data_IF_616294838504
#
_entry.id   IF_616294838504
#
_cell.length_a   1.000
_cell.length_b   1.000
_cell.length_c   1.000
_cell.angle_alpha   90.00
_cell.angle_beta   90.00
_cell.angle_gamma   90.00
#
_symmetry.space_group_name_H-M   'P 1'
#
loop_
_entity.id
_entity.type
_entity.pdbx_description
1 polymer ?
#
# COMPACT_ATOMS: atom_id res chain seq x y z
N UNK A 1 56.06 45.39 17.40
CA UNK A 1 54.96 46.07 18.28
C UNK A 1 54.97 44.44 19.44
N UNK A 2 56.27 44.02 20.05
CA UNK A 2 56.66 44.24 21.06
C UNK A 2 56.20 43.83 22.46
N UNK A 3 55.99 42.43 22.89
CA UNK A 3 57.27 42.29 23.37
C UNK A 3 57.20 40.87 24.57
N UNK A 4 57.95 39.68 24.41
CA UNK A 4 59.18 39.57 25.37
C UNK A 4 58.24 39.47 26.58
N UNK A 5 58.22 38.25 27.04
CA UNK A 5 58.12 37.83 28.47
C UNK A 5 57.61 36.46 28.98
N UNK A 6 58.38 35.67 28.41
CA UNK A 6 58.11 33.93 28.59
C UNK A 6 59.32 33.08 29.38
N UNK A 7 60.56 34.22 29.63
CA UNK A 7 61.57 33.73 29.73
C UNK A 7 61.94 34.02 31.36
N UNK A 8 61.19 34.53 32.61
CA UNK A 8 61.54 35.13 34.24
C UNK A 8 60.96 34.36 34.80
N UNK A 9 60.64 32.80 34.80
CA UNK A 9 60.00 32.08 35.86
C UNK A 9 60.92 30.95 36.43
N UNK A 10 62.48 30.91 36.01
CA UNK A 10 63.72 30.24 36.20
C UNK A 10 64.68 31.09 36.77
N UNK A 11 64.36 32.64 37.11
CA UNK A 11 65.26 33.23 37.84
C UNK A 11 65.13 33.77 39.36
N UNK A 12 63.89 33.14 39.87
CA UNK A 12 64.01 33.24 41.02
C UNK A 12 64.22 32.71 42.38
N UNK A 13 64.83 31.13 41.59
CA UNK A 13 65.25 29.95 42.79
C UNK A 13 66.28 30.28 43.33
N UNK A 14 67.37 31.29 42.45
CA UNK A 14 68.95 31.49 42.86
C UNK A 14 69.18 32.35 44.35
N UNK A 15 68.26 33.84 44.03
CA UNK A 15 68.50 34.85 44.85
C UNK A 15 68.19 34.00 46.38
N UNK A 16 68.10 33.21 47.11
CA UNK A 16 67.94 32.98 48.65
C UNK A 16 68.88 32.06 49.55
N UNK A 17 69.98 31.47 48.54
CA UNK A 17 71.26 31.04 49.02
C UNK A 17 72.05 31.36 50.24
N UNK A 18 71.91 32.91 50.32
CA UNK A 18 73.60 33.62 50.88
C UNK A 18 73.11 34.24 52.29
N UNK A 19 73.02 33.38 53.51
CA UNK A 19 73.05 33.30 54.50
C UNK A 19 73.95 33.12 55.51
N UNK A 20 75.25 33.34 55.74
CA UNK A 20 75.82 32.27 56.22
C UNK A 20 75.79 32.74 57.77
N UNK A 21 75.93 32.11 58.78
CA UNK A 21 75.93 32.10 60.11
C UNK A 21 76.40 31.05 61.03
N UNK A 22 77.76 30.73 61.45
CA UNK A 22 78.09 30.69 62.47
C UNK A 22 77.56 29.28 63.11
N UNK A 23 79.20 27.76 63.28
CA UNK A 23 78.92 26.96 63.94
C UNK A 23 78.94 27.24 65.57
N UNK A 24 77.88 26.54 66.34
CA UNK A 24 77.82 26.41 68.21
C UNK A 24 76.83 25.30 68.08
N UNK A 25 77.12 24.12 69.02
CA UNK A 25 76.55 23.18 69.14
C UNK A 25 75.16 23.13 69.71
N UNK A 26 73.88 23.00 68.79
CA UNK A 26 72.76 22.44 69.35
C UNK A 26 72.28 21.32 68.58
N UNK A 27 71.66 20.55 69.16
CA UNK A 27 70.60 18.94 68.76
C UNK A 27 69.74 18.97 67.55
N UNK A 28 71.00 18.94 66.61
CA UNK A 28 70.62 18.90 65.07
C UNK A 28 69.19 18.04 64.81
N UNK A 29 67.74 19.04 64.89
CA UNK A 29 66.82 18.85 64.26
C UNK A 29 67.22 18.40 62.78
N UNK A 30 66.32 17.39 61.82
CA UNK A 30 66.94 17.58 60.23
C UNK A 30 66.63 18.85 60.00
N UNK A 31 66.79 19.49 59.14
CA UNK A 31 66.63 21.30 58.96
C UNK A 31 65.14 21.18 58.18
N UNK A 32 64.73 20.25 57.25
CA UNK A 32 63.05 20.00 56.93
C UNK A 32 62.29 20.08 57.61
N UNK A 33 62.07 19.38 58.87
CA UNK A 33 61.68 19.22 59.87
C UNK A 33 61.43 19.48 61.41
N UNK A 34 61.38 21.18 61.08
CA UNK A 34 61.60 22.34 61.88
C UNK A 34 60.19 21.81 63.43
N UNK A 35 60.11 22.34 64.06
CA UNK A 35 58.46 22.29 64.83
C UNK A 35 57.84 23.35 64.78
N UNK A 36 58.59 24.82 64.87
CA UNK A 36 58.02 25.77 64.74
C UNK A 36 57.48 26.15 63.65
N UNK A 37 57.53 25.66 62.58
CA UNK A 37 56.60 26.38 61.15
C UNK A 37 55.73 25.52 60.99
N UNK A 38 55.68 24.26 61.29
CA UNK A 38 54.08 23.14 61.49
C UNK A 38 53.35 24.07 61.52
N UNK A 39 52.87 24.93 62.70
CA UNK A 39 51.31 25.29 62.77
C UNK A 39 51.21 26.53 61.91
N UNK A 40 51.97 27.33 60.94
CA UNK A 40 52.01 28.20 60.25
C UNK A 40 51.58 27.40 59.09
N UNK A 41 52.25 26.85 58.41
CA UNK A 41 51.90 26.17 57.36
C UNK A 41 50.54 25.22 57.68
N UNK A 42 50.12 24.71 58.28
CA UNK A 42 48.58 24.42 58.66
C UNK A 42 47.90 25.31 58.60
N UNK A 43 48.16 26.05 59.19
CA UNK A 43 46.73 27.22 59.47
C UNK A 43 46.70 28.07 58.14
N UNK A 44 47.79 28.39 56.83
CA UNK A 44 47.94 28.58 55.85
C UNK A 44 47.37 27.16 54.48
N UNK A 45 47.43 26.20 55.02
CA UNK A 45 46.86 25.05 54.25
C UNK A 45 45.42 25.29 54.34
N UNK A 46 45.24 25.24 55.41
CA UNK A 46 43.55 25.08 56.04
C UNK A 46 42.90 26.26 55.11
N UNK A 47 43.36 27.47 55.27
CA UNK A 47 42.68 28.24 54.44
C UNK A 47 42.96 28.32 52.97
N UNK A 48 43.92 27.87 52.70
CA UNK A 48 44.00 27.34 50.93
C UNK A 48 43.40 25.89 50.66
N UNK A 49 43.04 24.92 51.36
CA UNK A 49 42.46 23.95 51.31
C UNK A 49 40.63 24.39 51.18
N UNK A 50 40.66 25.53 52.18
CA UNK A 50 39.26 25.88 52.90
C UNK A 50 38.58 26.43 51.23
N UNK A 51 39.53 27.17 50.88
CA UNK A 51 39.28 28.07 49.71
C UNK A 51 38.85 27.24 48.65
N UNK A 52 39.85 25.96 48.16
CA UNK A 52 39.80 25.37 46.83
C UNK A 52 38.67 24.58 47.41
N UNK A 53 38.21 23.98 48.56
CA UNK A 53 37.08 23.24 48.47
C UNK A 53 35.86 24.14 48.07
N UNK A 54 35.93 25.54 48.15
CA UNK A 54 34.85 26.13 48.55
C UNK A 54 34.52 26.75 46.67
N UNK A 55 35.53 26.76 45.90
CA UNK A 55 35.30 27.05 45.10
C UNK A 55 35.08 25.38 44.07
N UNK A 56 35.50 24.01 44.61
CA UNK A 56 35.19 22.87 44.01
C UNK A 56 33.44 22.59 43.84
N UNK A 57 33.25 22.97 45.46
CA UNK A 57 31.61 22.74 45.57
C UNK A 57 31.05 23.82 44.93
N UNK A 58 31.22 24.85 44.78
CA UNK A 58 30.30 25.60 44.13
C UNK A 58 30.69 25.50 42.74
N UNK A 59 31.38 25.08 41.71
CA UNK A 59 31.83 25.17 40.36
C UNK A 59 31.92 23.61 39.87
N UNK A 60 32.40 22.66 40.69
CA UNK A 60 33.28 21.42 40.13
C UNK A 60 31.52 20.35 40.09
N UNK A 61 30.99 20.23 41.56
CA UNK A 61 30.06 19.76 41.74
C UNK A 61 28.61 20.31 40.96
N UNK A 62 28.05 21.35 40.28
CA UNK A 62 27.50 21.62 39.52
C UNK A 62 27.34 21.35 38.38
N UNK A 63 28.20 21.68 37.84
CA UNK A 63 28.99 20.94 36.49
C UNK A 63 28.98 19.67 35.74
N UNK A 64 29.64 18.98 37.21
CA UNK A 64 29.09 17.29 36.97
C UNK A 64 27.86 16.89 36.83
N UNK A 65 26.64 17.62 37.62
CA UNK A 65 25.47 17.19 37.92
C UNK A 65 24.78 17.59 36.77
N UNK A 66 24.98 18.65 35.98
CA UNK A 66 24.26 19.29 35.06
C UNK A 66 24.80 18.30 33.89
N UNK A 67 25.81 17.62 33.54
CA UNK A 67 26.14 16.35 32.51
C UNK A 67 25.60 15.66 32.86
N UNK A 68 25.74 15.20 34.48
CA UNK A 68 24.21 14.22 34.40
C UNK A 68 23.24 13.73 34.09
N UNK A 69 22.57 14.95 34.13
CA UNK A 69 21.46 15.28 34.30
C UNK A 69 20.61 15.51 32.61
N UNK A 70 21.64 16.10 31.96
CA UNK A 70 21.66 16.16 29.97
C UNK A 70 21.46 15.11 29.89
N UNK A 71 22.35 14.32 30.23
CA UNK A 71 22.38 12.60 29.74
C UNK A 71 21.21 11.84 30.34
N UNK A 72 20.67 12.14 31.28
CA UNK A 72 19.70 10.92 31.66
C UNK A 72 18.28 11.62 30.94
N UNK A 73 18.30 13.35 31.01
CA UNK A 73 16.91 13.75 29.86
C UNK A 73 17.10 13.28 28.59
N UNK A 74 18.14 12.91 28.20
CA UNK A 74 18.69 12.83 26.20
C UNK A 74 18.08 10.94 26.57
N UNK A 75 18.62 10.39 27.21
CA UNK A 75 18.34 8.68 27.16
C UNK A 75 16.72 8.90 27.56
N UNK A 76 16.82 9.66 28.24
CA UNK A 76 14.66 9.91 28.57
C UNK A 76 14.08 9.90 27.50
N UNK A 77 14.23 11.25 26.87
CA UNK A 77 13.64 11.56 26.03
C UNK A 77 13.63 10.77 24.40
N UNK A 78 14.92 9.87 23.95
CA UNK A 78 15.17 8.91 23.60
C UNK A 78 14.26 7.54 23.44
N UNK A 79 14.27 7.30 24.83
CA UNK A 79 13.27 6.07 25.28
C UNK A 79 11.98 6.10 24.73
N UNK A 80 11.55 7.37 25.23
CA UNK A 80 10.36 8.13 25.31
C UNK A 80 9.92 8.53 23.37
N UNK A 81 10.58 8.74 23.02
CA UNK A 81 10.83 8.43 21.28
C UNK A 81 11.10 7.46 20.76
N UNK A 82 11.07 6.80 21.37
CA UNK A 82 11.04 5.00 20.47
C UNK A 82 9.94 4.52 20.87
N UNK A 83 9.32 4.41 22.16
CA UNK A 83 8.38 3.38 22.54
C UNK A 83 6.89 4.29 21.93
N UNK A 84 7.06 5.79 21.28
CA UNK A 84 5.87 6.45 20.27
C UNK A 84 6.33 6.02 19.23
N UNK A 85 7.00 6.01 18.33
CA UNK A 85 7.43 5.56 16.95
C UNK A 85 7.18 4.12 17.37
N UNK A 86 7.59 2.99 18.25
CA UNK A 86 7.22 1.62 18.40
C UNK A 86 5.41 2.01 18.05
N UNK A 87 4.88 2.41 18.76
CA UNK A 87 3.58 2.88 18.96
C UNK A 87 2.94 2.92 17.71
N UNK A 88 3.29 3.74 17.28
CA UNK A 88 2.89 4.14 15.82
C UNK A 88 2.98 3.44 14.85
N UNK A 89 4.26 2.59 14.99
CA UNK A 89 4.62 1.28 13.84
C UNK A 89 3.44 0.57 14.22
N UNK A 90 2.97 0.10 15.31
CA UNK A 90 2.08 -1.18 15.54
C UNK A 90 0.79 -0.34 15.02
N UNK A 91 0.48 0.74 15.32
CA UNK A 91 -1.16 1.46 15.04
C UNK A 91 -0.86 1.31 13.52
N UNK A 92 0.19 1.93 12.46
CA UNK A 92 0.18 1.51 11.31
C UNK A 92 -0.02 0.59 10.53
N UNK A 93 0.56 -0.60 11.28
CA UNK A 93 0.93 -2.83 11.04
C UNK A 93 -0.76 -2.59 10.89
N UNK A 94 -1.62 -2.73 12.27
CA UNK A 94 -2.50 -2.78 12.47
C UNK A 94 -3.46 -2.18 11.19
N UNK A 95 -3.74 -1.20 11.23
CA UNK A 95 -4.17 -0.33 10.19
C UNK A 95 -3.71 -0.59 8.65
N UNK A 96 -2.91 -0.91 7.85
CA UNK A 96 -2.42 -1.60 6.77
C UNK A 96 -3.03 -2.98 6.42
N UNK A 97 -2.97 -3.51 7.99
CA UNK A 97 -3.50 -5.26 7.54
C UNK A 97 -5.14 -5.25 7.47
N UNK A 98 -5.71 -4.32 8.11
CA UNK A 98 -7.35 -4.45 8.23
C UNK A 98 -7.27 -3.72 6.59
N UNK A 99 -6.94 -2.84 6.29
CA UNK A 99 -6.97 -2.39 5.18
C UNK A 99 -7.10 -3.11 3.89
N UNK A 100 -5.86 -4.19 4.22
CA UNK A 100 -5.47 -5.30 3.11
C UNK A 100 -6.56 -6.37 3.20
N UNK A 101 -7.03 -6.60 4.51
CA UNK A 101 -8.37 -7.80 4.43
C UNK A 101 -9.58 -7.04 3.90
N UNK A 102 -10.00 -5.47 4.00
CA UNK A 102 -10.93 -5.21 3.35
C UNK A 102 -10.75 -4.58 2.37
N UNK A 103 -9.54 -4.72 1.75
CA UNK A 103 -9.76 -4.65 -0.19
C UNK A 103 -9.84 -5.93 -0.56
N UNK A 104 -9.25 -7.23 0.41
CA UNK A 104 -9.37 -8.28 -0.26
C UNK A 104 -11.15 -8.57 -0.37
N UNK A 105 -11.54 -8.46 1.02
CA UNK A 105 -12.88 -9.24 0.53
C UNK A 105 -14.00 -7.68 0.14
N UNK A 106 -13.44 -7.03 -0.68
CA UNK A 106 -14.02 -6.26 -1.54
C UNK A 106 -14.24 -6.79 -2.71
N UNK A 107 -12.67 -6.93 -2.92
CA UNK A 107 -12.24 -7.35 -4.70
C UNK A 107 -13.16 -8.87 -4.69
N UNK A 108 -13.12 -9.23 -3.64
CA UNK A 108 -13.75 -10.85 -3.64
C UNK A 108 -15.76 -10.67 -3.82
N UNK A 109 -16.10 -9.60 -3.15
CA UNK A 109 -17.59 -9.16 -3.43
C UNK A 109 -17.76 -8.48 -4.51
N UNK A 110 -17.02 -7.96 -5.30
CA UNK A 110 -16.89 -7.43 -6.58
C UNK A 110 -16.84 -8.60 -7.92
N UNK A 111 -15.89 -9.30 -7.50
CA UNK A 111 -15.78 -10.61 -8.11
C UNK A 111 -17.19 -11.41 -7.99
N UNK A 112 -17.44 -11.89 -7.33
CA UNK A 112 -19.02 -12.40 -6.92
C UNK A 112 -20.11 -12.10 -7.63
N UNK A 113 -20.37 -10.63 -7.60
CA UNK A 113 -21.32 -9.97 -8.01
C UNK A 113 -21.24 -9.75 -9.37
N UNK A 114 -20.04 -9.82 -10.16
CA UNK A 114 -19.49 -9.66 -11.61
C UNK A 114 -20.25 -11.11 -12.09
N UNK A 115 -19.84 -12.21 -11.53
CA UNK A 115 -20.18 -13.59 -12.08
C UNK A 115 -21.22 -13.34 -11.99
N UNK A 116 -22.57 -13.04 -11.01
CA UNK A 116 -23.87 -13.54 -10.76
C UNK A 116 -24.24 -12.56 -12.08
N UNK A 117 -24.01 -11.32 -12.01
CA UNK A 117 -24.77 -10.33 -12.99
C UNK A 117 -24.23 -10.63 -14.75
N UNK A 118 -23.22 -11.14 -14.57
CA UNK A 118 -22.79 -12.11 -15.65
C UNK A 118 -23.47 -12.77 -16.50
N UNK A 119 -23.79 -14.37 -15.00
CA UNK A 119 -24.67 -15.24 -15.47
C UNK A 119 -26.03 -14.79 -15.77
N UNK A 120 -26.76 -13.90 -15.13
CA UNK A 120 -28.22 -13.59 -15.13
C UNK A 120 -28.28 -12.85 -16.36
N UNK A 121 -27.07 -11.77 -16.92
CA UNK A 121 -27.36 -11.21 -18.45
C UNK A 121 -26.94 -12.31 -19.65
N UNK A 122 -26.38 -13.23 -19.23
CA UNK A 122 -26.20 -14.35 -20.93
C UNK A 122 -27.60 -15.39 -20.77
N UNK A 123 -28.13 -15.61 -19.58
CA UNK A 123 -29.21 -16.88 -19.63
C UNK A 123 -30.38 -15.54 -20.27
N UNK A 124 -30.42 -14.49 -19.89
CA UNK A 124 -31.64 -13.40 -20.33
C UNK A 124 -31.45 -13.30 -21.58
N UNK A 125 -29.65 -13.14 -22.18
CA UNK A 125 -29.88 -12.63 -23.58
C UNK A 125 -30.16 -14.24 -24.61
N UNK A 126 -29.54 -15.13 -23.91
CA UNK A 126 -30.14 -16.54 -24.54
C UNK A 126 -31.37 -16.81 -24.40
N UNK A 127 -32.37 -16.78 -24.01
CA UNK A 127 -33.73 -17.07 -23.91
C UNK A 127 -34.71 -15.72 -24.88
N UNK A 128 -33.79 -14.23 -24.81
CA UNK A 128 -34.25 -13.43 -25.96
C UNK A 128 -33.81 -13.94 -27.14
N UNK A 129 -33.00 -14.64 -27.51
CA UNK A 129 -32.31 -15.34 -28.63
C UNK A 129 -33.00 -16.87 -29.17
N UNK A 130 -33.41 -17.53 -28.12
CA UNK A 130 -33.97 -18.81 -28.45
C UNK A 130 -35.58 -18.35 -28.28
N UNK A 131 -36.13 -16.98 -28.15
CA UNK A 131 -37.60 -16.56 -28.60
C UNK A 131 -37.54 -16.16 -29.95
N UNK A 132 -36.61 -15.41 -30.29
CA UNK A 132 -36.27 -14.08 -31.45
C UNK A 132 -36.25 -15.77 -32.63
N UNK A 133 -35.59 -16.53 -32.19
CA UNK A 133 -35.18 -17.82 -33.38
C UNK A 133 -36.79 -18.73 -33.34
N UNK A 134 -37.33 -18.95 -32.25
CA UNK A 134 -38.23 -19.75 -32.28
C UNK A 134 -39.71 -18.70 -33.04
N UNK A 135 -39.52 -17.59 -33.20
CA UNK A 135 -40.68 -16.66 -34.01
C UNK A 135 -39.90 -16.62 -35.53
N UNK A 136 -38.69 -16.86 -35.85
CA UNK A 136 -38.31 -16.70 -37.11
C UNK A 136 -38.75 -17.97 -37.68
N UNK A 137 -38.68 -19.12 -37.25
CA UNK A 137 -38.95 -20.72 -37.44
C UNK A 137 -40.16 -20.61 -37.65
N UNK A 138 -41.38 -20.22 -36.57
CA UNK A 138 -42.53 -20.27 -37.20
C UNK A 138 -42.78 -19.21 -38.30
N UNK A 139 -42.46 -18.24 -38.30
CA UNK A 139 -42.63 -17.36 -39.78
C UNK A 139 -41.68 -17.83 -41.31
N UNK A 140 -41.21 -18.73 -41.01
CA UNK A 140 -40.18 -19.80 -41.88
C UNK A 140 -41.01 -20.86 -42.47
N UNK A 141 -41.94 -21.39 -41.26
CA UNK A 141 -42.56 -22.46 -41.76
C UNK A 141 -43.88 -22.09 -42.80
N UNK A 142 -44.38 -21.06 -41.86
CA UNK A 142 -46.10 -19.94 -42.60
C UNK A 142 -45.47 -20.03 -43.65
N UNK A 143 -44.25 -18.99 -44.14
CA UNK A 143 -43.91 -18.75 -45.63
C UNK A 143 -44.17 -20.16 -46.28
N UNK A 144 -43.13 -21.24 -46.08
CA UNK A 144 -43.24 -22.22 -46.80
C UNK A 144 -44.49 -23.00 -46.80
N UNK A 145 -45.20 -22.92 -45.81
CA UNK A 145 -46.92 -23.66 -45.82
C UNK A 145 -47.54 -23.09 -47.06
N UNK A 146 -47.09 -21.29 -47.13
CA UNK A 146 -47.95 -20.53 -47.84
C UNK A 146 -47.46 -20.42 -49.43
N UNK A 147 -46.43 -20.48 -49.86
CA UNK A 147 -45.38 -20.85 -50.78
C UNK A 147 -45.72 -22.35 -51.50
N UNK A 148 -45.97 -23.16 -50.60
CA UNK A 148 -46.29 -24.21 -51.41
C UNK A 148 -47.66 -24.53 -51.86
N UNK A 149 -48.57 -24.05 -50.89
CA UNK A 149 -50.13 -24.15 -51.29
C UNK A 149 -50.43 -22.88 -52.52
N UNK A 150 -49.46 -21.54 -52.76
CA UNK A 150 -49.43 -21.00 -53.91
C UNK A 150 -48.83 -22.10 -55.05
N UNK A 151 -47.62 -22.36 -55.31
CA UNK A 151 -46.78 -23.69 -55.91
C UNK A 151 -47.85 -24.77 -56.59
N UNK A 152 -49.15 -25.14 -55.88
CA UNK A 152 -49.85 -26.54 -56.11
C UNK A 152 -50.99 -25.70 -56.61
N UNK A 153 -51.47 -24.49 -56.14
CA UNK A 153 -52.82 -24.23 -56.79
C UNK A 153 -52.01 -23.60 -58.16
N UNK A 154 -50.87 -22.89 -58.75
CA UNK A 154 -50.64 -22.91 -59.71
C UNK A 154 -50.48 -23.88 -60.52
N UNK A 155 -49.80 -25.18 -60.26
CA UNK A 155 -49.52 -26.24 -61.17
C UNK A 155 -51.08 -26.82 -61.25
N UNK A 156 -52.19 -27.20 -60.29
CA UNK A 156 -53.60 -27.32 -60.94
C UNK A 156 -54.34 -26.59 -61.87
N UNK A 157 -54.12 -24.95 -61.60
CA UNK A 157 -54.00 -24.20 -62.73
C UNK A 157 -53.81 -24.74 -64.23
N UNK A 158 -52.23 -24.54 -64.36
CA UNK A 158 -51.88 -24.64 -65.40
C UNK A 158 -51.91 -26.19 -65.72
N UNK A 159 -52.37 -27.79 -64.98
CA UNK A 159 -52.58 -28.60 -65.86
C UNK A 159 -54.09 -28.98 -66.21
N UNK A 160 -54.94 -28.22 -65.83
CA UNK A 160 -56.07 -27.45 -66.62
C UNK A 160 -56.35 -27.27 -67.78
N UNK A 161 -55.44 -26.18 -67.67
CA UNK A 161 -55.40 -25.46 -68.96
C UNK A 161 -54.82 -26.17 -70.12
N UNK A 162 -53.66 -27.15 -69.48
CA UNK A 162 -52.91 -27.94 -70.76
C UNK A 162 -53.97 -28.98 -71.14
N UNK A 163 -54.66 -29.13 -69.87
CA UNK A 163 -55.91 -30.50 -69.93
C UNK A 163 -56.84 -30.34 -70.74
N UNK A 164 -57.48 -29.22 -70.88
CA UNK A 164 -58.18 -28.37 -72.40
C UNK A 164 -57.24 -28.22 -73.16
N UNK A 165 -56.36 -27.63 -73.33
CA UNK A 165 -56.01 -27.81 -75.16
C UNK A 165 -55.64 -28.76 -75.55
N UNK A 166 -55.27 -29.51 -74.80
CA UNK A 166 -54.98 -31.67 -75.22
C UNK A 166 -56.12 -31.86 -75.78
N UNK A 167 -57.24 -31.86 -75.17
CA UNK A 167 -58.61 -32.75 -75.75
C UNK A 167 -59.47 -31.84 -76.34
N UNK A 168 -59.13 -30.10 -76.68
CA UNK A 168 -59.85 -29.38 -77.89
C UNK A 168 -59.21 -30.03 -79.08
N UNK A 169 -57.63 -30.42 -78.99
CA UNK A 169 -56.94 -30.41 -79.88
C UNK A 169 -57.41 -32.23 -80.46
N UNK A 170 -58.01 -32.98 -79.46
CA UNK A 170 -57.78 -34.14 -80.25
C UNK A 170 -59.01 -34.45 -80.52
N UNK A 171 -60.33 -33.92 -79.97
CA UNK A 171 -61.62 -34.06 -79.88
C UNK A 171 -62.42 -33.47 -80.93
N UNK A 172 -61.99 -31.78 -80.99
CA UNK A 172 -62.43 -30.48 -81.71
C UNK A 172 -63.62 -29.91 -80.53
N UNK A 173 -63.65 -30.17 -79.57
CA UNK A 173 -64.41 -29.80 -78.82
C UNK A 173 -63.80 -29.70 -77.35
N UNK A 174 -64.16 -28.34 -76.62
CA UNK A 174 -63.90 -28.09 -75.39
C UNK A 174 -64.18 -28.45 -74.63
N UNK A 175 -63.88 -29.35 -73.55
CA UNK A 175 -64.39 -30.05 -72.63
C UNK A 175 -65.05 -28.59 -71.45
N UNK A 176 -65.96 -29.03 -70.46
CA UNK A 176 -66.34 -27.80 -69.58
C UNK A 176 -65.19 -27.54 -68.68
N UNK A 177 -65.08 -26.01 -68.15
CA UNK A 177 -63.86 -26.12 -67.53
C UNK A 177 -64.35 -26.93 -65.94
N UNK A 178 -65.24 -26.82 -65.69
CA UNK A 178 -65.44 -28.08 -64.15
C UNK A 178 -65.23 -29.20 -64.38
N UNK A 179 -65.05 -29.65 -65.52
CA UNK A 179 -64.89 -31.18 -65.59
C UNK A 179 -63.50 -31.46 -65.84
N UNK A 180 -62.69 -30.77 -66.78
CA UNK A 180 -61.48 -30.46 -66.86
C UNK A 180 -60.90 -30.22 -65.32
N UNK A 181 -60.89 -29.47 -64.24
CA UNK A 181 -60.58 -29.35 -63.36
C UNK A 181 -60.90 -30.11 -62.09
N UNK A 182 -62.37 -30.97 -61.94
CA UNK A 182 -62.62 -32.15 -61.35
C UNK A 182 -61.61 -33.52 -62.01
N UNK A 183 -61.42 -33.39 -63.13
CA UNK A 183 -60.28 -34.55 -63.58
C UNK A 183 -58.75 -34.43 -62.66
N UNK A 184 -58.25 -33.33 -62.64
CA UNK A 184 -56.92 -32.88 -62.67
C UNK A 184 -57.15 -32.46 -61.20
N UNK A 185 -57.98 -32.34 -60.35
CA UNK A 185 -58.22 -33.01 -58.65
C UNK A 185 -57.76 -34.46 -58.52
N UNK A 186 -58.55 -35.45 -59.32
CA UNK A 186 -59.13 -36.78 -59.41
C UNK A 186 -57.11 -37.12 -59.36
N UNK A 187 -56.24 -36.84 -60.34
CA UNK A 187 -55.33 -36.90 -60.24
C UNK A 187 -54.33 -36.35 -59.83
N UNK A 188 -54.26 -35.55 -58.83
CA UNK A 188 -53.67 -34.93 -57.94
C UNK A 188 -53.84 -35.92 -56.88
N UNK A 189 -54.87 -36.48 -56.93
CA UNK A 189 -55.45 -37.00 -55.49
C UNK A 189 -54.91 -38.28 -55.33
N UNK A 190 -54.67 -38.90 -56.63
CA UNK A 190 -53.93 -40.45 -57.00
C UNK A 190 -52.80 -40.48 -56.95
N UNK A 191 -51.72 -39.61 -57.03
CA UNK A 191 -50.03 -39.38 -56.75
C UNK A 191 -49.60 -39.33 -55.10
#
# INVERSE_FOLDING_TARGET
MAVASFATLLAGAAQAAEQQHGLSGEKASFPPFDPTHFASNLFWLAITFAVLYWLMSTVALPRLGAILEERADTIGRDLDHATQMQGKAEEMAQAYEKALAEARKNAQGIAQTARETGAKASDAQRHATEAELAAKLAQAEATIAKTKTEAMTNVRGLGSDIAVAIVEKLTGQAPSASEASAAVDQALSRG
#
